data_IF_002750542137
#
_entry.id   IF_002750542137
#
_cell.length_a   1.000
_cell.length_b   1.000
_cell.length_c   1.000
_cell.angle_alpha   90.00
_cell.angle_beta   90.00
_cell.angle_gamma   90.00
#
_symmetry.space_group_name_H-M   'P 1'
#
loop_
_entity.id
_entity.type
_entity.pdbx_description
1 polymer ?
#
# COMPACT_ATOMS: atom_id res chain seq x y z
N UNK A 1 17.17 24.36 -18.27
CA UNK A 1 16.71 25.14 -17.00
C UNK A 1 16.15 26.59 -17.68
N UNK A 2 15.51 27.29 -16.92
CA UNK A 2 14.26 28.41 -17.59
C UNK A 2 14.55 29.53 -16.10
N UNK A 3 15.51 30.43 -16.03
CA UNK A 3 15.21 31.18 -15.43
C UNK A 3 14.41 32.50 -15.41
N UNK A 4 13.50 32.97 -14.99
CA UNK A 4 12.70 34.14 -14.77
C UNK A 4 12.18 34.55 -13.79
N UNK A 5 11.82 35.87 -13.64
CA UNK A 5 11.67 36.96 -12.90
C UNK A 5 10.09 36.58 -12.61
N UNK A 6 9.76 36.66 -10.72
CA UNK A 6 8.40 36.56 -10.45
C UNK A 6 7.88 38.03 -10.05
N UNK A 7 8.23 38.59 -10.90
CA UNK A 7 7.78 39.72 -10.55
C UNK A 7 7.37 40.54 -11.81
N UNK A 8 5.51 41.10 -11.53
CA UNK A 8 4.67 41.32 -12.89
C UNK A 8 5.07 42.40 -12.47
N UNK A 9 4.23 43.28 -14.05
CA UNK A 9 4.70 44.58 -14.46
C UNK A 9 4.36 45.77 -13.74
N UNK A 10 3.40 45.37 -12.72
CA UNK A 10 2.96 46.17 -11.45
C UNK A 10 4.11 46.20 -9.77
N UNK A 11 5.09 45.31 -10.03
CA UNK A 11 5.80 44.72 -8.69
C UNK A 11 5.29 44.11 -8.27
N UNK A 12 4.13 43.38 -8.19
CA UNK A 12 3.60 42.56 -7.14
C UNK A 12 4.94 40.94 -7.96
N UNK A 13 4.22 40.44 -7.07
CA UNK A 13 5.05 38.88 -6.72
C UNK A 13 4.10 37.97 -7.45
N UNK A 14 4.64 37.14 -8.15
CA UNK A 14 3.56 36.09 -8.40
C UNK A 14 3.76 34.68 -7.83
N UNK A 15 2.95 34.04 -7.33
CA UNK A 15 2.79 33.00 -6.16
C UNK A 15 3.03 32.11 -7.11
N UNK A 16 4.27 31.08 -6.39
CA UNK A 16 4.55 29.68 -6.61
C UNK A 16 3.72 28.66 -6.24
N UNK A 17 2.90 29.03 -5.33
CA UNK A 17 1.49 28.39 -4.68
C UNK A 17 1.12 27.45 -5.72
N UNK A 18 1.29 25.83 -5.47
CA UNK A 18 0.84 24.80 -6.45
C UNK A 18 2.05 24.81 -7.78
N UNK A 19 2.88 25.00 -8.30
CA UNK A 19 3.17 25.49 -9.09
C UNK A 19 3.81 23.82 -9.39
N UNK A 20 3.96 22.66 -8.88
CA UNK A 20 3.93 21.39 -9.41
C UNK A 20 2.80 21.12 -10.07
N UNK A 21 1.59 21.29 -8.70
CA UNK A 21 0.20 20.69 -9.50
C UNK A 21 -0.20 21.32 -11.16
N UNK A 22 0.06 22.76 -10.78
CA UNK A 22 -0.11 23.60 -12.31
C UNK A 22 0.86 22.72 -13.21
N UNK A 23 2.15 22.65 -13.22
CA UNK A 23 2.77 22.31 -14.71
C UNK A 23 2.50 20.61 -14.70
N UNK A 24 2.20 20.06 -13.64
CA UNK A 24 1.72 18.52 -14.37
C UNK A 24 0.21 18.78 -14.84
N UNK A 25 -0.42 19.26 -14.39
CA UNK A 25 -1.59 19.38 -15.29
C UNK A 25 -1.23 20.00 -17.00
N UNK A 26 -0.70 21.12 -16.59
CA UNK A 26 -0.39 21.73 -18.00
C UNK A 26 0.73 20.86 -19.08
N UNK A 27 1.59 19.84 -18.45
CA UNK A 27 2.42 18.95 -19.19
C UNK A 27 0.98 17.61 -19.40
N UNK A 28 0.72 17.23 -18.56
CA UNK A 28 -0.73 16.23 -19.20
C UNK A 28 -1.77 16.95 -20.28
N UNK A 29 -1.77 18.46 -20.47
CA UNK A 29 -3.24 18.80 -21.17
C UNK A 29 -2.32 18.69 -22.78
N UNK A 30 -0.85 19.63 -22.58
CA UNK A 30 -0.04 19.14 -23.94
C UNK A 30 0.56 18.13 -24.46
N UNK A 31 0.90 16.91 -23.81
CA UNK A 31 1.11 15.68 -24.15
C UNK A 31 -0.44 15.29 -24.39
N UNK A 32 -1.70 15.32 -24.62
CA UNK A 32 -2.30 15.14 -24.82
C UNK A 32 -2.91 15.84 -26.18
N UNK A 33 -2.67 17.23 -26.03
CA UNK A 33 -2.81 18.31 -27.14
C UNK A 33 -2.08 17.73 -28.39
N UNK A 34 -0.82 17.55 -28.34
CA UNK A 34 0.30 17.12 -29.45
C UNK A 34 0.31 15.35 -29.72
N UNK A 35 -0.55 14.65 -29.08
CA UNK A 35 -0.49 13.53 -29.26
C UNK A 35 1.04 12.92 -28.84
N UNK A 36 1.24 13.17 -27.70
CA UNK A 36 2.58 12.62 -27.66
C UNK A 36 2.56 11.80 -26.30
N UNK A 37 3.47 10.76 -26.47
CA UNK A 37 3.09 9.25 -25.20
C UNK A 37 3.58 9.99 -24.08
N UNK A 38 2.45 9.67 -23.07
CA UNK A 38 2.67 9.60 -21.51
C UNK A 38 3.82 8.47 -21.12
N UNK A 39 4.85 9.05 -20.45
CA UNK A 39 5.56 7.92 -19.63
C UNK A 39 4.70 7.20 -18.93
N UNK A 40 5.13 5.52 -18.98
CA UNK A 40 4.36 4.74 -18.23
C UNK A 40 4.88 5.17 -16.62
N UNK A 41 4.49 4.80 -15.96
CA UNK A 41 4.89 5.03 -14.07
C UNK A 41 5.72 3.77 -13.82
N UNK A 42 5.97 3.81 -12.46
CA UNK A 42 6.67 2.49 -12.02
C UNK A 42 6.51 1.79 -12.37
N UNK A 43 5.56 1.46 -12.75
CA UNK A 43 4.73 -0.41 -13.12
C UNK A 43 5.15 -0.71 -14.26
N UNK A 44 5.78 0.09 -15.08
CA UNK A 44 5.95 -0.21 -16.46
C UNK A 44 7.73 -0.34 -16.63
N UNK A 45 8.42 -0.28 -15.75
CA UNK A 45 9.83 -0.28 -15.42
C UNK A 45 10.97 -1.31 -16.30
N UNK A 46 11.72 -0.99 -17.48
CA UNK A 46 12.42 -1.89 -18.03
C UNK A 46 13.79 -2.33 -16.96
N UNK A 47 13.18 -3.07 -15.97
CA UNK A 47 14.41 -3.43 -14.52
C UNK A 47 15.82 -3.55 -15.66
N UNK A 48 16.10 -4.25 -16.76
CA UNK A 48 17.25 -4.41 -17.10
C UNK A 48 18.12 -2.84 -17.54
N UNK A 49 17.89 -1.76 -17.60
CA UNK A 49 18.19 -0.86 -17.90
C UNK A 49 18.56 -0.13 -17.12
N UNK A 50 17.97 -0.22 -15.58
CA UNK A 50 18.43 0.38 -14.40
C UNK A 50 19.65 0.24 -14.11
N UNK A 51 20.71 0.85 -13.40
CA UNK A 51 21.91 0.95 -12.70
C UNK A 51 21.35 0.57 -11.43
N UNK A 52 22.83 0.86 -10.84
CA UNK A 52 22.67 0.64 -9.14
C UNK A 52 22.85 2.23 -8.78
N UNK A 53 22.30 2.65 -7.37
CA UNK A 53 21.49 2.35 -7.18
C UNK A 53 19.74 2.56 -6.95
N UNK A 54 19.53 2.66 -8.70
CA UNK A 54 18.18 2.49 -8.43
C UNK A 54 17.55 1.38 -9.11
N UNK A 55 18.60 0.15 -9.42
CA UNK A 55 18.03 -1.03 -10.11
C UNK A 55 17.08 -1.31 -8.31
N UNK A 56 18.59 -1.89 -7.27
CA UNK A 56 18.07 -2.14 -5.48
C UNK A 56 16.99 -1.40 -5.13
N UNK A 57 16.88 -0.01 -5.60
CA UNK A 57 15.36 0.43 -5.02
C UNK A 57 14.22 0.19 -5.55
N UNK A 58 14.26 -0.42 -6.58
CA UNK A 58 12.66 -0.73 -7.32
C UNK A 58 12.42 -2.32 -7.32
N UNK A 59 13.54 -3.09 -6.95
CA UNK A 59 13.58 -4.09 -6.04
C UNK A 59 12.64 -4.18 -4.94
N UNK A 60 13.52 -3.12 -4.08
CA UNK A 60 12.71 -2.82 -2.51
C UNK A 60 10.98 -2.84 -2.92
N UNK A 61 10.92 -1.90 -4.37
CA UNK A 61 9.56 -1.19 -4.74
C UNK A 61 8.85 -2.51 -4.65
N UNK A 62 8.77 -3.60 -5.64
CA UNK A 62 8.28 -4.49 -5.93
C UNK A 62 7.88 -4.99 -4.56
N UNK A 63 9.10 -5.78 -4.11
CA UNK A 63 9.19 -6.03 -2.67
C UNK A 63 7.77 -5.91 -1.84
N UNK A 64 7.95 -4.62 -1.42
CA UNK A 64 6.93 -3.63 -0.22
C UNK A 64 5.61 -3.80 -1.24
N UNK A 65 5.24 -3.58 -2.48
CA UNK A 65 4.11 -3.74 -2.85
C UNK A 65 3.52 -5.05 -2.79
N UNK A 66 4.06 -5.75 -3.61
CA UNK A 66 4.14 -7.42 -2.96
C UNK A 66 3.07 -7.43 -1.70
N UNK A 67 4.31 -7.40 -1.14
CA UNK A 67 4.07 -8.33 0.65
C UNK A 67 3.01 -6.92 1.58
N UNK A 68 2.99 -5.73 1.18
CA UNK A 68 2.14 -4.84 1.93
C UNK A 68 0.50 -5.38 1.76
N UNK A 69 0.42 -5.96 0.45
CA UNK A 69 -0.75 -6.03 0.08
C UNK A 69 -1.29 -7.63 0.64
N UNK A 70 -0.65 -8.59 0.92
CA UNK A 70 -0.93 -9.95 1.64
C UNK A 70 -0.63 -10.04 3.04
N UNK A 71 -0.29 -8.75 4.08
CA UNK A 71 0.29 -8.67 5.19
C UNK A 71 -0.44 -7.96 6.11
N UNK A 72 -1.07 -8.73 7.58
CA UNK A 72 -1.72 -7.89 8.24
C UNK A 72 -0.68 -7.54 9.60
N UNK A 73 0.16 -7.72 9.33
CA UNK A 73 0.69 -6.89 10.71
C UNK A 73 2.48 -6.94 10.19
N UNK A 74 2.82 -6.04 11.38
CA UNK A 74 4.63 -5.50 10.86
C UNK A 74 5.38 -7.14 11.11
N UNK A 75 4.86 -7.90 12.19
CA UNK A 75 5.31 -9.25 12.28
C UNK A 75 5.57 -10.25 10.72
N UNK A 76 4.56 -10.54 10.15
CA UNK A 76 4.58 -11.38 9.17
C UNK A 76 5.61 -10.57 7.87
N UNK A 77 5.47 -8.62 7.79
CA UNK A 77 5.68 -8.00 6.70
C UNK A 77 7.55 -8.02 6.96
N UNK A 78 7.66 -8.12 8.08
CA UNK A 78 9.33 -7.77 8.73
C UNK A 78 9.87 -9.41 7.73
N UNK A 79 9.34 -10.15 8.62
CA UNK A 79 9.68 -11.96 8.06
C UNK A 79 9.59 -12.11 6.52
N UNK A 80 8.83 -11.45 5.85
CA UNK A 80 8.55 -11.89 4.53
C UNK A 80 9.61 -10.87 3.64
N UNK A 81 10.22 -9.54 3.72
CA UNK A 81 10.78 -8.98 3.78
C UNK A 81 12.51 -9.39 4.08
N UNK A 82 12.69 -9.89 4.95
CA UNK A 82 14.01 -10.90 5.36
C UNK A 82 14.11 -12.12 4.42
N UNK A 83 13.62 -12.71 4.31
CA UNK A 83 13.42 -13.69 3.16
C UNK A 83 14.02 -13.46 1.60
N UNK A 84 13.51 -11.90 1.65
CA UNK A 84 14.11 -11.37 0.27
C UNK A 84 15.65 -10.26 0.13
N UNK A 85 15.93 -10.52 1.62
CA UNK A 85 17.16 -10.08 2.01
C UNK A 85 16.75 -8.54 1.67
N UNK A 86 15.87 -7.81 2.58
CA UNK A 86 15.80 -6.48 2.67
C UNK A 86 15.58 -6.78 4.45
N UNK A 87 16.82 -5.86 4.58
CA UNK A 87 16.43 -5.15 6.15
C UNK A 87 16.18 -3.97 6.43
N UNK A 88 15.22 -4.45 7.40
CA UNK A 88 14.31 -3.28 8.10
C UNK A 88 14.59 -2.41 9.42
N UNK A 89 15.01 -0.90 9.18
CA UNK A 89 15.34 -0.54 10.60
C UNK A 89 14.36 0.78 10.71
N UNK A 90 14.00 1.03 11.64
CA UNK A 90 13.18 1.92 12.46
C UNK A 90 13.58 3.00 13.02
N UNK A 91 13.83 4.02 12.58
CA UNK A 91 13.95 5.80 13.03
C UNK A 91 12.89 6.50 13.75
N UNK A 92 13.31 6.46 14.86
CA UNK A 92 12.65 6.98 16.39
C UNK A 92 12.66 8.57 16.70
N UNK A 93 11.86 8.91 16.61
CA UNK A 93 11.86 10.15 17.26
C UNK A 93 12.69 10.59 18.88
N UNK A 94 13.11 12.09 18.59
CA UNK A 94 14.17 12.19 20.16
C UNK A 94 13.15 11.78 21.03
N UNK A 95 13.97 11.27 22.35
CA UNK A 95 13.64 10.85 23.30
C UNK A 95 12.36 10.41 23.35
N UNK A 96 11.70 9.64 22.37
CA UNK A 96 10.15 8.46 22.43
C UNK A 96 10.23 7.82 21.46
N UNK A 97 9.47 6.71 22.27
CA UNK A 97 9.44 5.31 21.02
C UNK A 97 8.39 5.52 19.93
N UNK A 98 8.06 6.90 19.53
CA UNK A 98 7.53 7.06 18.28
C UNK A 98 7.75 6.68 17.40
N UNK A 99 8.03 6.00 16.32
CA UNK A 99 8.32 5.84 14.93
C UNK A 99 8.20 7.12 14.19
N UNK A 100 9.26 7.64 14.19
CA UNK A 100 9.34 8.78 13.01
C UNK A 100 9.45 8.40 11.60
N UNK A 101 9.85 7.22 11.23
CA UNK A 101 10.35 6.65 9.90
C UNK A 101 10.69 4.87 9.65
N UNK A 102 10.98 4.80 8.34
CA UNK A 102 11.52 3.48 8.11
C UNK A 102 12.63 3.43 7.37
N UNK A 103 13.96 2.78 7.38
CA UNK A 103 14.50 2.80 6.05
C UNK A 103 14.83 1.08 5.86
N UNK A 104 14.72 1.13 4.81
CA UNK A 104 14.69 -0.25 4.22
C UNK A 104 16.38 -0.69 3.32
N UNK A 105 16.89 -1.56 3.74
CA UNK A 105 18.81 -1.42 3.47
C UNK A 105 18.67 -2.96 2.43
N UNK A 106 18.97 -3.20 0.94
CA UNK A 106 19.42 -4.19 0.55
C UNK A 106 20.89 -3.92 -0.30
N UNK A 107 21.97 -4.59 -0.55
CA UNK A 107 22.59 -4.51 -1.23
C UNK A 107 23.88 -3.56 -1.07
N UNK A 108 23.59 -3.28 0.42
CA UNK A 108 24.78 -2.18 1.14
C UNK A 108 24.06 -0.92 0.50
N UNK A 109 23.02 -0.55 0.36
CA UNK A 109 22.17 0.34 -0.07
C UNK A 109 21.00 0.67 0.94
N UNK A 110 20.81 1.51 1.29
CA UNK A 110 19.87 2.51 2.73
C UNK A 110 18.75 3.71 1.90
N UNK A 111 17.32 3.10 1.87
CA UNK A 111 16.67 3.81 1.28
C UNK A 111 15.54 4.29 2.18
N UNK A 112 14.97 5.51 2.96
CA UNK A 112 14.21 5.81 3.40
C UNK A 112 12.84 5.53 2.87
N UNK A 113 11.25 4.55 3.78
CA UNK A 113 10.27 4.53 3.14
C UNK A 113 9.99 5.31 1.95
N UNK A 114 9.76 6.50 2.16
CA UNK A 114 9.26 7.69 2.04
C UNK A 114 10.11 7.91 0.32
N UNK A 115 11.22 7.74 0.33
CA UNK A 115 11.97 7.77 -0.99
C UNK A 115 12.15 7.25 -1.93
N UNK A 116 11.44 5.58 -1.08
CA UNK A 116 11.38 4.49 -2.50
C UNK A 116 9.79 4.53 -2.65
N UNK A 117 9.02 5.10 -1.96
CA UNK A 117 7.36 5.71 -2.76
C UNK A 117 7.10 6.40 -1.44
N UNK A 118 6.01 7.13 -1.54
CA UNK A 118 5.44 7.72 -0.59
C UNK A 118 4.49 7.03 -0.14
N UNK A 119 3.85 6.08 -0.75
CA UNK A 119 3.11 5.02 0.24
C UNK A 119 3.89 3.94 1.20
N UNK A 120 4.78 3.95 0.93
CA UNK A 120 5.97 3.21 1.72
C UNK A 120 6.32 3.97 2.80
N UNK A 121 5.95 5.16 3.25
CA UNK A 121 6.10 5.94 4.88
C UNK A 121 5.71 5.42 5.87
N UNK A 122 6.30 4.99 7.09
CA UNK A 122 5.90 4.27 8.14
C UNK A 122 4.26 4.27 8.67
N UNK A 123 3.77 5.28 8.45
CA UNK A 123 2.43 5.90 8.47
C UNK A 123 1.61 4.92 7.51
N UNK A 124 1.85 5.47 6.43
CA UNK A 124 1.11 4.79 5.63
C UNK A 124 0.79 3.17 5.50
N UNK A 125 2.60 2.25 5.65
CA UNK A 125 2.44 1.37 5.98
C UNK A 125 1.94 0.51 6.87
N UNK A 126 1.94 1.37 8.19
CA UNK A 126 1.11 1.01 9.58
C UNK A 126 -0.48 0.97 8.99
N UNK A 127 -1.02 1.74 8.52
CA UNK A 127 -2.41 2.23 8.08
C UNK A 127 -2.77 1.03 7.41
N UNK A 128 -2.13 0.74 6.18
CA UNK A 128 -1.91 -0.20 5.38
C UNK A 128 -2.34 -2.05 5.77
N UNK A 129 -1.71 -2.06 6.90
CA UNK A 129 -1.55 -2.81 7.57
C UNK A 129 -2.97 -3.40 8.67
N UNK A 130 -3.18 -2.54 9.14
CA UNK A 130 -4.29 -2.14 10.18
C UNK A 130 -5.81 -2.67 9.41
N UNK A 131 -5.62 -2.24 7.77
CA UNK A 131 -6.95 -2.02 7.26
C UNK A 131 -7.16 -3.70 6.75
N UNK A 132 -5.61 -4.31 6.31
CA UNK A 132 -5.66 -5.68 5.99
C UNK A 132 -6.34 -6.44 7.14
N UNK A 133 -6.23 -6.65 8.49
CA UNK A 133 -6.04 -7.04 9.45
C UNK A 133 -7.95 -6.52 9.62
N UNK A 134 -8.12 -5.82 10.17
CA UNK A 134 -9.67 -5.18 10.14
C UNK A 134 -10.35 -6.23 9.06
N UNK A 135 -10.15 -6.12 7.48
CA UNK A 135 -11.03 -6.92 6.48
C UNK A 135 -10.50 -7.94 6.91
N UNK A 136 -9.78 -8.57 7.34
CA UNK A 136 -9.52 -10.28 7.23
C UNK A 136 -10.24 -11.19 8.71
N UNK A 137 -10.36 -9.86 9.71
CA UNK A 137 -11.65 -9.87 11.05
C UNK A 137 -12.87 -9.82 10.29
N UNK A 138 -13.42 -9.15 9.32
CA UNK A 138 -14.54 -9.25 9.32
C UNK A 138 -15.01 -10.57 8.38
N UNK A 139 -13.98 -10.32 7.09
CA UNK A 139 -14.62 -11.92 6.75
C UNK A 139 -14.42 -13.59 7.42
N UNK A 140 -13.40 -13.26 8.37
CA UNK A 140 -13.48 -14.62 9.33
C UNK A 140 -14.89 -14.33 10.28
N UNK A 141 -15.37 -13.01 10.98
CA UNK A 141 -16.51 -12.65 11.63
C UNK A 141 -18.03 -13.33 10.49
N UNK A 142 -17.61 -13.09 9.36
CA UNK A 142 -18.77 -13.21 8.48
C UNK A 142 -18.57 -14.90 8.22
N UNK A 143 -18.05 -15.53 8.21
CA UNK A 143 -17.76 -17.40 8.22
C UNK A 143 -18.21 -18.08 9.54
N UNK A 144 -18.20 -17.37 10.39
CA UNK A 144 -18.26 -17.97 11.35
C UNK A 144 -19.64 -17.78 11.62
N UNK A 145 -20.52 -17.04 11.19
CA UNK A 145 -21.39 -16.52 11.69
C UNK A 145 -22.93 -17.71 10.48
N UNK A 146 -22.03 -17.76 9.16
CA UNK A 146 -22.76 -18.60 8.41
C UNK A 146 -22.58 -20.07 8.26
N UNK A 147 -21.49 -20.42 9.08
CA UNK A 147 -21.45 -21.82 9.89
C UNK A 147 -22.56 -21.96 10.88
N UNK A 148 -22.17 -20.88 11.40
CA UNK A 148 -23.55 -21.44 13.01
C UNK A 148 -24.90 -21.49 12.30
N UNK A 149 -25.12 -20.06 11.41
CA UNK A 149 -26.73 -20.04 10.90
C UNK A 149 -26.71 -21.75 10.40
N UNK A 150 -25.79 -22.43 9.09
CA UNK A 150 -26.12 -23.44 8.96
C UNK A 150 -25.98 -24.76 9.57
N UNK A 151 -25.52 -24.44 10.85
CA UNK A 151 -25.66 -25.51 11.97
C UNK A 151 -26.97 -25.34 12.83
N UNK A 152 -27.98 -24.29 12.67
CA UNK A 152 -28.82 -24.17 13.23
C UNK A 152 -30.15 -24.77 12.44
N UNK A 153 -29.70 -24.43 11.14
CA UNK A 153 -31.14 -24.89 10.32
C UNK A 153 -30.52 -26.65 10.24
N UNK A 154 -29.64 -27.11 10.30
CA UNK A 154 -29.51 -28.55 10.34
C UNK A 154 -29.96 -29.28 11.21
N UNK A 155 -30.14 -28.66 12.64
CA UNK A 155 -30.35 -29.07 13.60
C UNK A 155 -32.26 -28.72 13.86
N UNK A 156 -32.43 -28.18 12.75
CA UNK A 156 -33.89 -27.80 13.05
C UNK A 156 -34.58 -28.70 11.60
N UNK A 157 -34.00 -29.20 10.77
CA UNK A 157 -34.57 -30.19 10.15
C UNK A 157 -33.92 -31.50 10.52
N UNK A 158 -33.48 -32.37 10.95
CA UNK A 158 -32.94 -32.99 11.90
C UNK A 158 -34.27 -33.41 13.07
N UNK A 159 -34.38 -32.32 13.87
CA UNK A 159 -35.66 -32.26 14.48
C UNK A 159 -37.05 -32.56 14.31
N UNK A 160 -37.16 -31.87 13.28
CA UNK A 160 -38.56 -32.15 12.15
C UNK A 160 -38.36 -33.50 11.42
N UNK A 161 -37.34 -34.10 11.17
CA UNK A 161 -37.65 -34.92 10.69
C UNK A 161 -37.70 -36.41 11.65
N UNK A 162 -37.71 -36.05 13.04
CA UNK A 162 -37.56 -36.62 14.08
C UNK A 162 -39.17 -36.75 14.66
N UNK A 163 -39.63 -35.69 15.08
CA UNK A 163 -40.96 -34.99 15.23
C UNK A 163 -41.92 -35.87 14.36
N UNK A 164 -41.97 -35.24 13.07
CA UNK A 164 -42.91 -36.25 11.92
C UNK A 164 -42.61 -37.37 11.20
N UNK A 165 -41.50 -38.34 12.06
CA UNK A 165 -41.30 -39.85 12.36
C UNK A 165 -42.31 -40.73 13.28
N UNK A 166 -42.74 -39.97 13.95
CA UNK A 166 -43.13 -40.86 15.21
C UNK A 166 -44.75 -40.64 14.98
N UNK A 167 -44.85 -39.69 14.12
CA UNK A 167 -46.83 -39.59 13.89
C UNK A 167 -47.35 -40.94 12.55
N UNK A 168 -46.47 -41.53 11.96
CA UNK A 168 -46.92 -42.80 11.55
C UNK A 168 -46.77 -44.20 11.67
N UNK A 169 -46.79 -44.18 13.16
CA UNK A 169 -46.77 -45.20 14.03
C UNK A 169 -47.82 -45.49 14.66
N UNK A 170 -49.07 -44.57 15.22
CA UNK A 170 -49.94 -44.57 15.65
C UNK A 170 -50.97 -44.82 14.68
#
# INVERSE_FOLDING_TARGET
HIAFNRIDNNGKTISDRNDRFRSEKICKELTTKYGLYFADGKEKVKEYRLKEPDKTKYEIYQALKAEIAQCRNWKYLLAHLKKQDIDVRFKYKSNSQDVQGIIFEKNGYHFNGSKVDRSFSYSKIDFALQQNNREHEQQTQGMKNLISNAASITSEITNNLIEGGLDLFQ
#
